data_IF_255739009392
#
_entry.id   IF_255739009392
#
_cell.length_a   1.000
_cell.length_b   1.000
_cell.length_c   1.000
_cell.angle_alpha   90.00
_cell.angle_beta   90.00
_cell.angle_gamma   90.00
#
_symmetry.space_group_name_H-M   'P 1'
#
loop_
_entity.id
_entity.type
_entity.pdbx_description
1 polymer ?
#
# COMPACT_ATOMS: atom_id res chain seq x y z
N UNK A 1 -10.08 -5.43 0.11
CA UNK A 1 -8.98 -5.84 -1.33
C UNK A 1 -8.06 -3.66 -1.16
N UNK A 2 -6.45 -4.94 -1.43
CA UNK A 2 -5.43 -4.06 -1.49
C UNK A 2 -5.66 -3.38 -2.99
N UNK A 3 -4.81 -1.89 -2.94
CA UNK A 3 -4.57 -1.15 -4.25
C UNK A 3 -3.90 -2.32 -5.26
N UNK A 4 -3.19 -3.11 -5.09
CA UNK A 4 -2.67 -4.12 -5.64
C UNK A 4 -3.19 -4.75 -6.61
N UNK A 5 -4.48 -5.57 -5.88
CA UNK A 5 -5.34 -6.18 -6.69
C UNK A 5 -6.40 -5.39 -7.95
N UNK A 6 -6.22 -3.88 -7.80
CA UNK A 6 -6.79 -3.53 -9.20
C UNK A 6 -5.99 -3.11 -9.95
N UNK A 7 -4.43 -3.12 -9.38
CA UNK A 7 -3.25 -2.98 -10.28
C UNK A 7 -3.61 -4.71 -11.44
N UNK A 8 -3.04 -5.32 -10.30
CA UNK A 8 -3.52 -6.67 -11.34
C UNK A 8 -4.71 -6.77 -12.12
N UNK A 9 -5.99 -6.12 -11.99
CA UNK A 9 -7.04 -6.85 -12.50
C UNK A 9 -7.01 -5.54 -13.81
N UNK A 10 -6.46 -4.43 -13.77
CA UNK A 10 -6.30 -3.37 -14.38
C UNK A 10 -5.20 -3.49 -15.73
N UNK A 11 -4.09 -4.26 -15.25
CA UNK A 11 -3.50 -4.81 -16.04
C UNK A 11 -3.79 -5.47 -17.14
N UNK A 12 -4.64 -6.71 -16.31
CA UNK A 12 -4.78 -8.14 -17.39
C UNK A 12 -6.21 -7.88 -18.31
N UNK A 13 -6.69 -6.83 -17.97
CA UNK A 13 -7.68 -6.36 -18.88
C UNK A 13 -7.14 -5.40 -19.41
N UNK A 14 -6.18 -4.88 -20.27
CA UNK A 14 -5.07 -4.32 -20.54
C UNK A 14 -4.94 -2.96 -20.61
N UNK A 15 -5.61 -2.63 -19.15
CA UNK A 15 -6.00 -0.82 -19.04
C UNK A 15 -4.43 -0.10 -17.80
N UNK A 16 -4.34 0.92 -18.06
CA UNK A 16 -4.33 1.50 -16.83
C UNK A 16 -4.47 1.53 -15.95
N UNK A 17 -4.22 1.13 -14.75
CA UNK A 17 -4.98 1.91 -13.28
C UNK A 17 -5.77 3.27 -13.35
N UNK A 18 -5.09 3.77 -13.47
CA UNK A 18 -5.56 5.14 -13.74
C UNK A 18 -7.32 5.36 -14.36
N UNK A 19 -7.06 4.30 -15.45
CA UNK A 19 -8.07 4.15 -16.65
C UNK A 19 -9.23 3.59 -15.54
N UNK A 20 -8.85 2.52 -15.01
CA UNK A 20 -10.00 1.87 -14.40
C UNK A 20 -11.09 2.44 -13.58
N UNK A 21 -10.61 3.61 -12.44
CA UNK A 21 -12.03 4.28 -11.86
C UNK A 21 -12.79 4.97 -12.95
N UNK A 22 -12.08 5.43 -13.90
CA UNK A 22 -13.34 6.46 -15.11
C UNK A 22 -13.80 5.52 -15.82
N UNK A 23 -13.69 3.89 -16.27
CA UNK A 23 -14.02 3.36 -17.15
C UNK A 23 -15.26 2.99 -16.26
N UNK A 24 -15.27 1.85 -15.03
CA UNK A 24 -15.98 1.96 -13.99
C UNK A 24 -17.22 3.01 -14.13
N UNK A 25 -17.28 4.14 -13.63
CA UNK A 25 -18.16 4.74 -14.01
C UNK A 25 -18.90 5.33 -15.24
N UNK A 26 -18.46 4.83 -15.82
CA UNK A 26 -19.01 4.67 -17.44
C UNK A 26 -20.24 3.43 -17.47
N UNK A 27 -20.28 2.78 -16.59
CA UNK A 27 -20.83 1.65 -15.89
C UNK A 27 -22.76 2.11 -15.94
N UNK A 28 -23.27 1.28 -17.21
CA UNK A 28 -24.60 1.56 -16.68
C UNK A 28 -26.12 0.31 -16.10
N UNK A 29 -24.91 -0.95 -16.47
CA UNK A 29 -25.71 -2.25 -15.95
C UNK A 29 -24.24 -2.55 -15.21
N UNK A 30 -24.09 -2.23 -13.98
CA UNK A 30 -22.62 -3.34 -13.82
C UNK A 30 -23.35 -4.90 -13.18
N UNK A 31 -21.88 -5.37 -13.50
CA UNK A 31 -22.62 -6.92 -13.20
C UNK A 31 -21.95 -7.48 -12.21
N UNK A 32 -22.42 -8.48 -11.57
CA UNK A 32 -22.06 -8.93 -10.12
C UNK A 32 -21.12 -9.80 -10.23
N UNK A 33 -19.96 -9.48 -9.44
CA UNK A 33 -18.79 -9.96 -9.46
C UNK A 33 -18.88 -10.47 -8.00
N UNK A 34 -18.26 -11.67 -7.64
CA UNK A 34 -17.62 -12.66 -6.77
C UNK A 34 -16.49 -11.88 -6.18
N UNK A 35 -16.43 -10.88 -5.19
CA UNK A 35 -15.55 -10.44 -4.20
C UNK A 35 -15.10 -10.97 -3.31
N UNK A 36 -14.76 -12.13 -2.48
CA UNK A 36 -14.11 -12.51 -1.60
C UNK A 36 -12.69 -12.99 -1.51
N UNK A 37 -12.50 -13.50 -2.69
CA UNK A 37 -11.32 -14.06 -2.71
C UNK A 37 -10.78 -13.66 -4.43
N UNK A 38 -9.61 -13.03 -4.58
CA UNK A 38 -9.22 -12.30 -5.46
C UNK A 38 -9.08 -13.52 -6.78
N UNK A 39 -8.64 -14.70 -6.26
CA UNK A 39 -8.71 -15.73 -7.56
C UNK A 39 -10.30 -15.94 -8.00
N UNK A 40 -10.94 -15.71 -7.34
CA UNK A 40 -12.58 -16.14 -8.03
C UNK A 40 -12.80 -14.81 -8.57
N UNK A 41 -12.45 -13.53 -7.85
CA UNK A 41 -13.08 -12.64 -8.61
C UNK A 41 -12.27 -12.29 -10.20
N UNK A 42 -11.47 -12.89 -10.29
CA UNK A 42 -10.57 -12.95 -11.38
C UNK A 42 -11.36 -13.89 -12.01
N UNK A 43 -11.62 -15.19 -11.67
CA UNK A 43 -12.20 -15.84 -12.49
C UNK A 43 -13.69 -15.71 -13.52
N UNK A 44 -14.61 -15.00 -12.21
CA UNK A 44 -16.27 -14.59 -12.54
C UNK A 44 -15.61 -13.21 -13.59
N UNK A 45 -14.21 -12.15 -13.49
CA UNK A 45 -14.43 -11.35 -14.50
C UNK A 45 -14.27 -11.83 -15.95
N UNK A 46 -13.41 -12.61 -15.71
CA UNK A 46 -12.90 -13.80 -17.35
C UNK A 46 -14.35 -14.27 -17.84
N UNK A 47 -15.03 -14.76 -16.77
CA UNK A 47 -16.62 -15.76 -17.76
C UNK A 47 -17.79 -14.51 -17.99
N UNK A 48 -17.68 -13.39 -17.26
CA UNK A 48 -18.18 -11.99 -17.67
C UNK A 48 -17.96 -11.45 -18.77
N UNK A 49 -16.53 -11.53 -19.54
CA UNK A 49 -15.81 -10.97 -20.58
C UNK A 49 -16.49 -11.95 -21.89
N UNK A 50 -16.04 -12.98 -21.29
CA UNK A 50 -16.58 -14.63 -22.59
C UNK A 50 -18.00 -14.03 -23.05
N UNK A 51 -18.79 -14.08 -22.20
CA UNK A 51 -20.38 -13.06 -22.14
C UNK A 51 -20.66 -12.56 -23.09
N UNK A 52 -19.43 -11.43 -22.90
CA UNK A 52 -19.55 -10.36 -23.73
C UNK A 52 -20.43 -9.29 -23.09
N UNK A 53 -20.31 -9.34 -21.94
CA UNK A 53 -20.13 -7.53 -20.52
C UNK A 53 -19.23 -6.53 -20.91
N UNK A 54 -19.91 -5.54 -20.59
CA UNK A 54 -18.65 -4.42 -21.35
C UNK A 54 -18.04 -4.27 -19.74
N UNK A 55 -16.88 -3.73 -20.85
CA UNK A 55 -15.37 -3.57 -19.69
C UNK A 55 -15.70 -3.00 -18.83
N UNK A 56 -16.59 -1.66 -18.54
CA UNK A 56 -17.26 -0.73 -17.60
C UNK A 56 -18.08 -1.45 -16.47
N UNK A 57 -18.85 -2.49 -16.90
CA UNK A 57 -19.71 -3.07 -16.23
C UNK A 57 -19.43 -4.13 -15.42
N UNK A 58 -17.81 -4.81 -15.93
CA UNK A 58 -17.18 -5.60 -15.14
C UNK A 58 -16.52 -5.01 -14.16
N UNK A 59 -15.84 -3.64 -15.06
CA UNK A 59 -14.96 -3.01 -13.39
C UNK A 59 -15.42 -2.29 -12.46
N UNK A 60 -17.32 -1.59 -12.44
CA UNK A 60 -17.97 -1.29 -11.99
C UNK A 60 -18.57 -2.84 -11.03
N UNK A 61 -18.55 -3.68 -11.68
CA UNK A 61 -19.28 -5.18 -10.43
C UNK A 61 -18.23 -5.11 -9.60
N UNK A 62 -16.99 -4.98 -10.17
CA UNK A 62 -15.46 -5.12 -9.37
C UNK A 62 -15.92 -3.84 -8.23
N UNK A 63 -15.91 -3.07 -8.63
CA UNK A 63 -15.33 -1.69 -7.45
C UNK A 63 -16.80 -1.98 -5.95
N UNK A 64 -18.16 -2.52 -6.55
CA UNK A 64 -18.64 -2.94 -5.67
C UNK A 64 -18.42 -4.15 -5.06
N UNK A 65 -17.56 -4.94 -5.78
CA UNK A 65 -17.78 -6.34 -4.93
C UNK A 65 -16.26 -5.80 -4.18
N UNK A 66 -14.99 -5.08 -4.26
CA UNK A 66 -14.69 -5.02 -3.24
C UNK A 66 -14.98 -3.89 -2.20
N UNK A 67 -16.07 -3.14 -2.26
CA UNK A 67 -16.34 -2.49 -1.36
C UNK A 67 -17.57 -3.46 -0.51
N UNK A 68 -18.19 -3.98 -0.92
CA UNK A 68 -18.97 -4.80 0.19
C UNK A 68 -17.88 -6.00 0.85
N UNK A 69 -16.79 -6.15 -0.13
CA UNK A 69 -15.94 -7.35 1.37
C UNK A 69 -15.57 -6.65 2.39
N UNK A 70 -14.75 -5.37 1.75
CA UNK A 70 -14.74 -4.25 3.02
C UNK A 70 -15.60 -4.28 4.51
N UNK A 71 -16.72 -4.22 3.74
CA UNK A 71 -17.79 -3.63 4.76
C UNK A 71 -18.29 -5.28 5.56
N UNK A 72 -18.33 -6.06 4.68
CA UNK A 72 -18.29 -7.58 5.72
C UNK A 72 -17.41 -8.42 6.06
N UNK A 73 -16.27 -7.65 5.92
CA UNK A 73 -15.13 -8.46 7.00
C UNK A 73 -14.46 -7.60 7.66
N UNK A 74 -13.78 -6.29 7.29
CA UNK A 74 -13.37 -5.69 7.86
C UNK A 74 -14.39 -4.52 8.89
N UNK A 75 -14.93 -3.86 7.98
CA UNK A 75 -16.01 -2.77 9.14
C UNK A 75 -17.75 -3.82 9.39
N UNK A 76 -17.38 -4.77 9.89
CA UNK A 76 -18.54 -5.94 10.69
C UNK A 76 -18.32 -5.50 11.66
N UNK A 77 -19.92 -5.24 11.58
CA UNK A 77 -20.65 -5.02 13.58
C UNK A 77 -19.69 -3.46 13.79
N UNK A 78 -19.28 -2.80 12.80
CA UNK A 78 -18.82 -1.29 13.13
C UNK A 78 -20.12 -0.40 12.72
N UNK A 79 -20.35 0.91 13.81
CA UNK A 79 -21.26 1.72 13.54
C UNK A 79 -20.47 3.02 12.73
N UNK A 80 -20.64 2.67 11.54
CA UNK A 80 -19.98 4.21 10.86
C UNK A 80 -20.38 5.15 11.05
N UNK A 81 -20.05 6.63 11.54
CA UNK A 81 -20.61 7.42 11.98
C UNK A 81 -19.49 8.72 10.66
N UNK A 82 -20.15 9.67 10.36
CA UNK A 82 -19.72 10.71 9.47
C UNK A 82 -18.99 11.68 10.56
N UNK A 83 -18.08 12.35 10.31
CA UNK A 83 -17.31 12.80 8.95
C UNK A 83 -16.46 10.87 8.68
N UNK A 84 -16.79 10.65 7.28
CA UNK A 84 -16.31 9.35 7.26
C UNK A 84 -14.77 9.82 6.04
N UNK A 85 -13.62 9.43 6.44
CA UNK A 85 -12.67 9.73 6.04
C UNK A 85 -11.85 8.34 4.93
N UNK A 86 -12.01 8.90 3.42
CA UNK A 86 -11.56 7.48 2.53
C UNK A 86 -9.58 8.08 2.36
N UNK A 87 -8.75 7.10 2.50
CA UNK A 87 -7.36 7.35 2.35
C UNK A 87 -6.86 6.09 1.77
N UNK A 88 -5.57 6.30 1.58
CA UNK A 88 -4.68 5.10 0.80
C UNK A 88 -4.65 5.17 -0.45
N UNK A 89 -3.86 4.66 -1.28
CA UNK A 89 -3.32 4.71 -2.80
C UNK A 89 -4.85 4.23 -3.42
N UNK A 90 -5.59 3.28 -2.80
CA UNK A 90 -7.19 3.05 -3.66
C UNK A 90 -8.46 4.15 -3.53
N UNK A 91 -7.71 5.20 -2.39
CA UNK A 91 -8.82 6.67 -3.19
C UNK A 91 -8.14 7.37 -4.04
N UNK A 92 -7.25 7.04 -4.81
CA UNK A 92 -6.92 7.51 -6.30
C UNK A 92 -8.18 7.22 -6.93
N UNK A 93 -8.84 5.70 -7.03
CA UNK A 93 -9.91 5.23 -8.27
C UNK A 93 -11.01 6.14 -7.80
N UNK A 94 -11.48 6.53 -8.44
CA UNK A 94 -12.84 7.58 -8.24
C UNK A 94 -13.96 6.20 -8.60
N UNK A 95 -13.46 5.54 -9.57
CA UNK A 95 -14.87 4.20 -9.25
C UNK A 95 -15.28 3.91 -7.65
N UNK A 96 -13.73 3.85 -7.14
CA UNK A 96 -14.38 2.79 -5.81
C UNK A 96 -14.67 4.37 -4.78
N UNK A 97 -14.38 5.39 -5.02
CA UNK A 97 -14.66 6.69 -4.20
C UNK A 97 -16.20 6.06 -4.32
N UNK A 98 -16.89 6.58 -5.58
CA UNK A 98 -18.42 6.54 -5.96
C UNK A 98 -18.76 5.24 -5.24
N UNK A 99 -18.90 3.98 -5.60
CA UNK A 99 -19.36 3.11 -5.10
C UNK A 99 -19.19 2.97 -3.36
N UNK A 100 -18.18 3.05 -2.89
CA UNK A 100 -18.00 3.28 -1.27
C UNK A 100 -19.46 4.33 -1.11
N UNK A 101 -18.93 5.49 -1.53
CA UNK A 101 -20.13 6.53 -1.16
C UNK A 101 -21.57 5.90 -1.42
N UNK A 102 -22.14 5.17 -2.13
CA UNK A 102 -23.38 4.92 -2.89
C UNK A 102 -23.57 3.54 -1.92
N UNK A 103 -22.54 2.64 -1.42
CA UNK A 103 -23.12 1.94 -0.51
C UNK A 103 -23.04 2.25 1.23
N UNK A 104 -22.61 3.25 1.61
CA UNK A 104 -22.13 4.48 2.51
C UNK A 104 -23.47 5.08 3.19
N UNK A 105 -24.28 5.71 1.93
CA UNK A 105 -24.56 6.73 2.12
C UNK A 105 -24.56 7.71 3.45
N UNK A 106 -23.16 8.01 3.46
CA UNK A 106 -22.43 8.55 3.96
C UNK A 106 -21.43 9.60 3.17
N UNK A 107 -21.68 11.47 3.96
CA UNK A 107 -20.28 12.08 3.45
C UNK A 107 -19.08 11.35 3.74
N UNK A 108 -18.51 11.38 2.18
CA UNK A 108 -17.18 10.45 2.58
C UNK A 108 -16.34 11.63 1.99
N UNK A 109 -14.73 12.01 2.75
CA UNK A 109 -14.24 13.09 2.27
C UNK A 109 -12.86 12.28 2.19
N UNK A 110 -11.91 12.51 0.58
CA UNK A 110 -10.88 12.28 0.49
C UNK A 110 -10.01 13.66 0.60
N UNK A 111 -8.89 12.92 1.40
CA UNK A 111 -7.68 14.05 1.69
C UNK A 111 -7.01 14.49 0.73
N UNK A 112 -6.48 15.86 0.24
CA UNK A 112 -5.49 15.79 -0.30
C UNK A 112 -4.31 14.93 -0.88
N UNK A 113 -3.28 14.75 0.10
CA UNK A 113 -2.68 13.81 0.47
C UNK A 113 -2.75 12.38 0.64
N UNK A 114 -3.49 12.02 0.28
CA UNK A 114 -4.68 10.94 0.77
C UNK A 114 -3.36 9.94 1.27
N UNK A 115 -2.42 9.89 -0.30
CA UNK A 115 -1.26 8.28 -0.74
C UNK A 115 -0.50 8.37 0.44
N UNK A 116 0.14 9.62 1.27
CA UNK A 116 0.46 10.06 1.99
C UNK A 116 0.38 10.53 3.72
N UNK A 117 -0.88 10.71 3.84
CA UNK A 117 -1.54 11.05 5.28
C UNK A 117 -0.95 10.54 6.77
N UNK A 118 -0.35 9.35 6.41
CA UNK A 118 0.48 8.74 7.26
C UNK A 118 1.90 8.79 7.66
N UNK A 119 2.42 9.16 6.43
CA UNK A 119 3.92 9.96 6.65
C UNK A 119 3.61 11.23 7.27
N UNK A 120 2.70 12.06 7.24
CA UNK A 120 2.27 13.66 7.54
C UNK A 120 1.90 13.36 9.17
N UNK A 121 0.93 11.97 9.27
CA UNK A 121 1.03 11.90 10.93
C UNK A 121 2.18 11.87 11.61
N UNK A 122 2.99 11.12 10.58
CA UNK A 122 4.78 10.72 11.76
C UNK A 122 5.62 12.02 11.95
N UNK A 123 5.15 12.86 10.79
CA UNK A 123 6.22 13.88 10.55
C UNK A 123 5.70 14.52 11.44
N UNK A 124 4.34 14.70 11.95
CA UNK A 124 3.67 15.44 13.14
C UNK A 124 3.71 15.53 14.15
N UNK A 125 3.71 14.30 14.55
CA UNK A 125 4.12 13.69 16.13
C UNK A 125 5.34 13.60 16.25
N UNK A 126 6.70 13.24 15.35
CA UNK A 126 8.27 13.33 16.02
C UNK A 126 8.04 14.87 15.76
N UNK A 127 7.69 16.00 15.41
CA UNK A 127 7.82 17.51 15.16
C UNK A 127 7.53 17.67 16.79
N UNK A 128 6.28 17.34 17.51
CA UNK A 128 5.91 17.69 18.58
C UNK A 128 6.42 16.93 19.57
N UNK A 129 6.62 15.70 19.71
CA UNK A 129 7.69 14.81 20.27
C UNK A 129 9.30 15.88 20.40
N UNK A 130 9.94 16.06 19.52
CA UNK A 130 11.49 16.89 19.63
C UNK A 130 10.84 18.37 20.54
N UNK A 131 9.31 19.16 20.09
CA UNK A 131 9.21 20.42 20.79
C UNK A 131 9.11 20.59 22.19
N UNK A 132 8.93 18.69 22.97
CA UNK A 132 7.79 18.68 23.85
C UNK A 132 9.29 18.30 24.89
N UNK A 133 10.19 17.67 24.10
CA UNK A 133 11.56 16.83 25.15
C UNK A 133 12.53 18.03 24.96
N UNK A 134 12.88 18.79 24.29
CA UNK A 134 13.74 20.08 23.68
C UNK A 134 14.94 19.14 23.26
N UNK A 135 14.60 18.01 22.62
CA UNK A 135 15.88 16.84 22.16
C UNK A 135 16.19 17.60 20.86
N UNK A 136 17.59 17.49 20.04
CA UNK A 136 17.89 17.86 19.06
C UNK A 136 17.41 16.62 18.42
N UNK A 137 16.90 16.88 16.70
CA UNK A 137 16.37 15.53 15.79
C UNK A 137 17.55 14.61 15.59
N UNK A 138 17.92 13.58 15.64
CA UNK A 138 18.67 12.39 14.82
C UNK A 138 18.83 12.56 13.46
N UNK A 139 17.47 12.94 12.78
CA UNK A 139 18.04 13.01 11.64
C UNK A 139 19.16 13.31 11.07
N UNK A 140 19.70 12.35 10.06
CA UNK A 140 20.80 12.36 8.92
C UNK A 140 20.95 13.49 8.58
N UNK A 141 20.18 13.92 7.75
CA UNK A 141 19.84 15.17 6.74
C UNK A 141 19.50 14.92 5.27
N UNK A 142 19.41 15.62 4.66
CA UNK A 142 18.95 14.79 3.13
C UNK A 142 20.62 14.90 2.57
N UNK A 143 21.28 15.10 2.63
CA UNK A 143 23.05 14.79 2.86
C UNK A 143 23.40 13.66 2.29
N UNK A 144 22.91 12.86 3.27
CA UNK A 144 22.84 11.10 2.84
C UNK A 144 22.52 10.53 1.44
N UNK A 145 21.61 11.41 0.82
CA UNK A 145 21.01 10.97 -0.53
C UNK A 145 22.45 11.45 -1.77
N UNK A 146 23.14 11.55 -1.27
CA UNK A 146 24.54 12.18 -1.98
C UNK A 146 25.91 11.41 -1.35
N UNK A 147 25.81 11.01 -0.27
CA UNK A 147 26.89 10.59 0.34
C UNK A 147 27.43 9.12 -0.61
N UNK A 148 28.42 8.70 -0.50
CA UNK A 148 29.08 7.21 -0.64
C UNK A 148 28.61 6.60 -0.51
N UNK A 149 28.65 5.02 -0.38
CA UNK A 149 27.87 4.20 0.49
C UNK A 149 29.15 2.82 -0.25
N UNK A 150 29.68 2.25 0.43
CA UNK A 150 30.44 0.90 0.36
C UNK A 150 29.59 0.15 1.19
N UNK A 151 29.67 -1.04 0.75
CA UNK A 151 29.55 -2.57 0.56
C UNK A 151 30.33 -3.27 0.70
N UNK A 152 31.25 -3.97 2.05
CA UNK A 152 31.43 -4.57 2.40
C UNK A 152 31.12 -6.39 2.72
N UNK A 153 31.71 -7.42 2.08
CA UNK A 153 31.17 -9.14 2.70
C UNK A 153 32.25 -9.45 2.81
N UNK A 154 32.20 -10.27 4.24
CA UNK A 154 33.63 -11.36 4.46
C UNK A 154 33.12 -12.43 5.60
N UNK A 155 33.66 -13.81 5.37
CA UNK A 155 33.20 -14.86 6.11
C UNK A 155 33.71 -14.59 7.42
N UNK A 156 32.48 -15.38 8.33
CA UNK A 156 33.11 -14.44 9.82
C UNK A 156 33.25 -15.63 10.72
N UNK A 157 34.99 -15.62 11.36
CA UNK A 157 35.34 -16.73 11.44
C UNK A 157 35.59 -17.00 13.01
N UNK A 158 34.26 -16.02 13.78
CA UNK A 158 34.47 -16.08 15.55
C UNK A 158 34.14 -17.29 15.41
N UNK A 159 32.99 -18.16 15.09
CA UNK A 159 32.04 -19.50 15.57
C UNK A 159 32.52 -20.65 14.29
N UNK A 160 31.40 -21.39 14.68
CA UNK A 160 31.42 -22.65 13.43
C UNK A 160 30.41 -22.35 12.65
N UNK A 161 29.38 -21.43 12.62
CA UNK A 161 28.70 -21.07 12.30
C UNK A 161 28.79 -20.22 10.57
N UNK A 162 30.42 -19.83 10.92
CA UNK A 162 30.91 -19.13 9.00
C UNK A 162 29.78 -18.42 8.29
N UNK A 163 29.50 -17.32 8.86
CA UNK A 163 28.43 -16.59 8.50
C UNK A 163 29.22 -15.20 7.29
N UNK A 164 28.28 -14.89 6.27
CA UNK A 164 28.69 -14.05 5.47
C UNK A 164 28.19 -13.14 6.17
N UNK A 165 28.78 -12.07 6.38
CA UNK A 165 28.62 -10.55 6.96
C UNK A 165 28.25 -9.69 5.45
N UNK A 166 27.35 -9.00 5.98
CA UNK A 166 27.70 -7.89 4.95
C UNK A 166 27.13 -6.71 5.43
N UNK A 167 28.01 -5.36 5.14
CA UNK A 167 28.49 -4.13 6.16
C UNK A 167 28.10 -3.22 5.11
N UNK A 168 27.41 -1.90 5.30
CA UNK A 168 27.28 -1.09 4.72
C UNK A 168 27.86 -0.10 5.72
N UNK A 169 28.48 0.65 4.50
CA UNK A 169 29.86 1.71 5.30
C UNK A 169 29.22 2.96 4.41
N UNK A 170 28.87 4.35 4.88
CA UNK A 170 28.95 5.34 4.56
C UNK A 170 30.19 6.20 4.52
N UNK A 171 31.08 7.51 3.79
CA UNK A 171 31.70 7.57 3.80
C UNK A 171 33.27 6.97 4.88
N UNK A 172 33.41 5.41 5.20
CA UNK A 172 34.16 4.95 6.09
C UNK A 172 33.65 4.93 7.31
N UNK A 173 32.20 5.43 7.62
CA UNK A 173 31.92 5.57 8.84
C UNK A 173 30.96 3.81 8.63
N UNK A 174 30.86 2.89 10.05
CA UNK A 174 30.06 1.67 9.53
C UNK A 174 28.44 2.19 9.94
N UNK A 175 27.79 1.75 9.36
CA UNK A 175 26.00 1.93 9.42
C UNK A 175 25.72 0.99 10.07
N UNK A 176 25.45 -0.36 9.44
CA UNK A 176 24.58 -1.18 10.03
C UNK A 176 25.60 -2.77 9.16
N UNK A 177 25.15 -3.96 9.92
CA UNK A 177 25.82 -5.09 9.33
C UNK A 177 24.72 -6.21 9.36
N UNK A 178 24.70 -7.12 8.52
CA UNK A 178 23.46 -8.13 9.13
C UNK A 178 24.29 -9.96 8.10
N UNK A 179 23.93 -10.65 8.10
CA UNK A 179 23.98 -11.93 8.53
C UNK A 179 24.57 -13.03 9.17
N UNK A 180 24.32 -12.05 10.62
CA UNK A 180 24.67 -12.98 11.66
C UNK A 180 23.90 -13.94 12.28
N UNK A 181 23.97 -15.32 12.20
CA UNK A 181 23.57 -16.37 13.10
C UNK A 181 23.32 -16.20 14.64
N UNK A 182 24.42 -16.03 14.93
CA UNK A 182 24.67 -16.01 16.38
C UNK A 182 24.23 -14.20 17.02
N UNK A 183 23.51 -13.28 16.52
CA UNK A 183 23.30 -12.06 16.91
C UNK A 183 24.06 -11.22 17.08
N UNK A 184 25.76 -11.26 16.97
CA UNK A 184 26.68 -10.56 17.44
C UNK A 184 26.69 -9.68 16.03
N UNK A 185 26.68 -8.45 16.05
CA UNK A 185 26.79 -7.02 14.88
C UNK A 185 28.62 -7.75 14.20
N UNK A 186 28.55 -7.66 12.88
CA UNK A 186 29.61 -6.82 12.32
C UNK A 186 30.37 -5.63 12.83
N UNK A 187 31.27 -5.43 12.08
CA UNK A 187 31.74 -3.95 12.13
C UNK A 187 33.45 -4.20 13.38
N UNK A 188 33.47 -5.31 13.84
CA UNK A 188 35.30 -5.86 14.34
C UNK A 188 35.53 -6.88 13.09
N UNK A 189 36.29 -6.21 12.87
CA UNK A 189 37.45 -7.34 11.93
C UNK A 189 37.89 -8.60 13.35
#
# INVERSE_FOLDING_TARGET
GTGSFLDQQASRIGIPVEEFGPLALQSNHPVRIAGRCTVFAESDMIHKQQLGHKTSDILAGLCQAMVRNYLSNVAKGKDLKPPVFFQGGVAANVGMQRFLSDTLELPIHIPRDYDVMGAIGIAQIAKETLELKGKPSRFAGLEILHSEFVNESYVCQRCPNQCEIVEIWREGIFLASWGSRCGQPGGKR
#
